data_IF_716590291769
#
_entry.id   IF_716590291769
#
_cell.length_a   1.000
_cell.length_b   1.000
_cell.length_c   1.000
_cell.angle_alpha   90.00
_cell.angle_beta   90.00
_cell.angle_gamma   90.00
#
_symmetry.space_group_name_H-M   'P 1'
#
loop_
_entity.id
_entity.type
_entity.pdbx_description
1 polymer ?
#
# COMPACT_ATOMS: atom_id res chain seq x y z
N UNK A 1 6.80 -33.18 -0.41
CA UNK A 1 5.56 -32.46 -0.81
C UNK A 1 5.17 -31.10 0.03
N UNK A 2 5.51 -30.26 -0.13
CA UNK A 2 5.30 -29.05 1.14
C UNK A 2 3.49 -29.09 0.84
N UNK A 3 3.04 -29.63 1.82
CA UNK A 3 2.04 -29.40 2.26
C UNK A 3 1.40 -28.46 3.22
N UNK A 4 0.97 -27.05 3.62
CA UNK A 4 0.40 -26.58 4.87
C UNK A 4 1.12 -25.49 5.72
N UNK A 5 1.86 -24.86 5.11
CA UNK A 5 2.67 -23.99 5.65
C UNK A 5 3.65 -21.97 4.72
N UNK A 6 2.30 -22.09 3.67
CA UNK A 6 2.25 -20.60 3.75
C UNK A 6 1.74 -19.67 3.35
N UNK A 7 1.23 -19.06 4.42
CA UNK A 7 0.54 -18.18 4.94
C UNK A 7 -0.21 -18.19 6.06
N UNK A 8 0.21 -18.34 6.97
CA UNK A 8 -1.11 -18.00 8.13
C UNK A 8 -2.34 -16.92 7.74
N UNK A 9 -3.19 -16.92 7.68
CA UNK A 9 -4.30 -15.49 7.57
C UNK A 9 -3.94 -14.49 8.73
N UNK A 10 -3.52 -13.48 8.03
CA UNK A 10 -3.11 -12.65 8.98
C UNK A 10 -2.01 -12.45 8.83
N UNK A 11 -1.07 -12.64 7.54
CA UNK A 11 0.49 -12.39 7.28
C UNK A 11 0.25 -10.98 6.68
N UNK A 12 1.28 -10.34 6.84
CA UNK A 12 1.23 -8.84 5.73
C UNK A 12 2.76 -8.89 5.32
N UNK A 13 2.61 -8.47 4.03
CA UNK A 13 3.89 -7.85 3.37
C UNK A 13 3.57 -6.66 3.19
N UNK A 14 4.71 -5.66 3.28
CA UNK A 14 5.02 -4.14 3.07
C UNK A 14 5.98 -4.21 1.85
N UNK A 15 5.15 -3.46 1.04
CA UNK A 15 5.67 -3.39 -0.45
C UNK A 15 6.05 -1.55 -1.29
N UNK A 16 7.29 -1.65 -1.16
CA UNK A 16 7.30 -0.33 -0.88
C UNK A 16 7.05 -0.31 -3.03
N UNK A 17 6.56 0.99 -3.13
CA UNK A 17 5.91 1.25 -4.76
C UNK A 17 6.23 2.54 -5.18
N UNK A 18 7.21 2.38 -6.13
CA UNK A 18 7.80 4.06 -6.48
C UNK A 18 6.92 4.31 -7.46
N UNK A 19 5.64 4.08 -7.41
CA UNK A 19 4.89 4.59 -8.75
C UNK A 19 3.25 5.42 -7.86
N UNK A 20 2.79 5.80 -8.78
CA UNK A 20 1.07 6.80 -8.81
C UNK A 20 0.33 5.10 -7.89
N UNK A 21 -0.01 5.61 -6.54
CA UNK A 21 -0.49 4.91 -5.57
C UNK A 21 -1.91 4.88 -5.45
N UNK A 22 -2.23 6.07 -6.17
CA UNK A 22 -3.77 6.27 -6.77
C UNK A 22 -4.16 5.84 -8.17
N UNK A 23 -3.45 5.77 -9.01
CA UNK A 23 -3.73 5.05 -10.30
C UNK A 23 -3.72 3.83 -9.57
N UNK A 24 -2.93 3.18 -8.89
CA UNK A 24 -3.43 1.39 -8.63
C UNK A 24 -4.06 1.50 -7.61
N UNK A 25 -4.82 2.06 -7.17
CA UNK A 25 -6.18 2.07 -6.10
C UNK A 25 -7.06 1.90 -7.29
N UNK A 26 -7.28 2.94 -8.40
CA UNK A 26 -8.17 2.74 -8.98
C UNK A 26 -8.20 1.39 -10.36
N UNK A 27 -7.24 1.49 -10.21
CA UNK A 27 -7.00 -0.08 -11.09
C UNK A 27 -7.17 -1.58 -10.16
N UNK A 28 -7.09 -1.35 -8.71
CA UNK A 28 -7.56 -2.41 -8.35
C UNK A 28 -9.49 -2.40 -7.78
N UNK A 29 -9.52 -1.20 -7.82
CA UNK A 29 -11.15 -1.02 -7.29
C UNK A 29 -11.67 -1.45 -8.73
N UNK A 30 -10.95 -1.17 -9.84
CA UNK A 30 -12.05 -1.36 -10.55
C UNK A 30 -11.77 -2.91 -11.47
N UNK A 31 -10.86 -3.68 -10.76
CA UNK A 31 -10.89 -5.30 -10.66
C UNK A 31 -11.26 -5.46 -9.99
N UNK A 32 -11.82 -5.47 -9.03
CA UNK A 32 -12.84 -5.78 -7.72
C UNK A 32 -11.95 -6.59 -7.11
N UNK A 33 -10.73 -6.09 -6.20
CA UNK A 33 -10.13 -6.31 -5.17
C UNK A 33 -10.53 -5.89 -4.40
N UNK A 34 -10.36 -6.13 -2.86
CA UNK A 34 -10.84 -6.20 -1.69
C UNK A 34 -9.98 -5.22 -1.12
N UNK A 35 -10.34 -3.76 -1.01
CA UNK A 35 -9.39 -2.91 -0.29
C UNK A 35 -10.32 -2.39 1.04
N UNK A 36 -8.82 -2.76 1.80
CA UNK A 36 -9.14 -2.67 3.13
C UNK A 36 -9.18 -1.46 3.48
N UNK A 37 -8.30 -0.80 3.11
CA UNK A 37 -7.56 0.92 3.21
C UNK A 37 -7.26 1.52 2.01
N UNK A 38 -7.86 2.82 1.48
CA UNK A 38 -7.61 3.10 0.22
C UNK A 38 -6.10 4.10 0.92
N UNK A 39 -5.62 4.88 -0.10
CA UNK A 39 -4.70 5.20 0.09
C UNK A 39 -4.60 6.58 0.74
N UNK A 40 -3.88 6.39 2.53
CA UNK A 40 -3.81 6.94 3.20
C UNK A 40 -2.72 8.02 3.64
N UNK A 41 -2.31 9.22 3.47
CA UNK A 41 -0.94 10.30 3.80
C UNK A 41 -0.80 9.51 5.15
N UNK A 42 0.06 9.40 5.22
CA UNK A 42 0.85 9.66 6.85
C UNK A 42 2.42 10.66 6.39
N UNK A 43 2.58 11.17 7.77
CA UNK A 43 4.21 11.66 7.71
C UNK A 43 5.42 10.91 6.99
N UNK A 44 5.60 9.84 7.01
CA UNK A 44 6.30 8.89 6.28
C UNK A 44 6.20 8.10 5.44
N UNK A 45 5.14 8.00 5.01
CA UNK A 45 4.58 7.26 3.38
C UNK A 45 3.40 7.61 3.13
N UNK A 46 2.83 7.63 1.86
CA UNK A 46 1.52 7.33 1.24
C UNK A 46 1.29 5.37 1.26
N UNK A 47 0.10 4.63 2.18
CA UNK A 47 -0.17 3.59 2.55
C UNK A 47 -1.55 3.36 1.98
N UNK A 48 -1.45 2.11 1.23
CA UNK A 48 -2.67 1.36 0.14
C UNK A 48 -2.89 0.12 0.78
N UNK A 49 -3.85 -0.67 1.74
CA UNK A 49 -4.04 -1.78 2.27
C UNK A 49 -5.12 -2.44 1.51
N UNK A 50 -4.42 -4.05 0.59
CA UNK A 50 -5.56 -4.34 -0.17
C UNK A 50 -5.54 -5.93 0.70
N UNK A 51 -6.66 -6.61 0.67
CA UNK A 51 -6.95 -8.04 1.03
C UNK A 51 -7.02 -8.38 -0.33
N UNK A 52 -5.83 -10.03 -0.39
CA UNK A 52 -5.89 -10.85 -1.27
C UNK A 52 -6.95 -11.96 -0.63
N UNK A 53 -7.47 -12.51 -2.30
CA UNK A 53 -8.75 -13.70 -1.84
C UNK A 53 -8.37 -14.67 -0.56
N UNK A 54 -6.95 -15.00 -0.15
CA UNK A 54 -6.79 -15.84 0.32
C UNK A 54 -6.32 -15.10 2.07
N UNK A 55 -6.83 -14.03 2.22
CA UNK A 55 -7.09 -13.26 3.28
C UNK A 55 -5.74 -12.91 3.72
N UNK A 56 -5.13 -12.66 2.77
CA UNK A 56 -3.60 -12.08 3.30
C UNK A 56 -4.04 -10.65 3.12
N UNK A 57 -2.76 -9.59 3.96
CA UNK A 57 -2.75 -8.06 3.64
C UNK A 57 -2.03 -7.92 2.68
N UNK A 58 -1.80 -7.50 1.54
CA UNK A 58 -0.91 -6.22 1.22
C UNK A 58 -0.72 -5.16 1.55
N UNK A 59 0.24 -4.68 2.07
CA UNK A 59 0.36 -3.24 1.96
C UNK A 59 1.68 -2.56 0.89
N UNK A 60 0.58 -1.71 0.21
CA UNK A 60 1.66 -1.08 -0.62
C UNK A 60 2.22 0.33 0.13
N UNK A 61 3.49 0.61 0.16
CA UNK A 61 3.94 2.28 0.70
C UNK A 61 4.41 2.49 -0.29
N UNK A 62 4.26 3.91 -0.67
CA UNK A 62 4.83 4.54 -1.29
C UNK A 62 5.84 5.68 -0.38
N UNK A 63 7.03 6.40 -0.77
CA UNK A 63 7.77 7.55 -0.25
C UNK A 63 6.44 8.52 0.00
N UNK A 64 6.45 9.49 1.32
CA UNK A 64 5.62 10.51 0.98
C UNK A 64 5.81 11.37 0.00
N UNK A 65 5.42 11.39 -1.71
CA UNK A 65 6.05 11.77 -2.32
C UNK A 65 5.93 13.40 -1.57
N UNK A 66 6.97 13.96 -1.68
CA UNK A 66 8.25 15.11 -1.49
C UNK A 66 7.12 16.59 -2.03
N UNK A 67 5.75 16.45 -1.57
CA UNK A 67 5.02 17.27 -1.33
C UNK A 67 5.49 18.53 -1.53
N UNK A 68 6.16 19.71 -2.33
CA UNK A 68 6.65 20.72 -2.63
C UNK A 68 8.20 20.86 -1.79
N UNK A 69 8.94 21.50 -2.19
CA UNK A 69 9.91 22.08 -2.14
C UNK A 69 8.90 23.38 -1.88
N UNK A 70 8.51 23.40 -0.62
CA UNK A 70 8.43 24.67 0.06
C UNK A 70 9.66 24.98 0.84
N UNK A 71 10.42 25.82 0.51
CA UNK A 71 11.45 26.41 1.30
C UNK A 71 10.72 26.94 2.34
N UNK A 72 11.43 26.49 3.74
CA UNK A 72 11.14 26.42 4.84
C UNK A 72 12.60 26.41 5.55
N UNK A 73 13.44 26.93 5.06
CA UNK A 73 14.86 27.50 5.60
C UNK A 73 14.36 28.89 6.33
N UNK A 74 13.17 28.73 7.21
CA UNK A 74 13.52 29.64 8.32
C UNK A 74 14.79 30.78 9.06
N UNK A 75 15.28 31.66 8.72
CA UNK A 75 15.83 32.24 9.06
C UNK A 75 17.18 32.60 9.78
#
# INVERSE_FOLDING_TARGET
>A
MCKGGQGNPGTWIWIGFDGDIYQLYEELKAKGVAIRQPPVRYDWAVELHVEDPDGHVLRFGTDPEAGAETESASI
#
